data_IF_574659973242
#
_entry.id   IF_574659973242
#
_cell.length_a   1.000
_cell.length_b   1.000
_cell.length_c   1.000
_cell.angle_alpha   90.00
_cell.angle_beta   90.00
_cell.angle_gamma   90.00
#
_symmetry.space_group_name_H-M   'P 1'
#
loop_
_entity.id
_entity.type
_entity.pdbx_description
1 polymer ?
#
# COMPACT_ATOMS: atom_id res chain seq x y z
N UNK A 1 -16.62 25.47 -25.81
CA UNK A 1 -16.24 24.61 -25.70
C UNK A 1 -15.79 23.59 -26.59
N UNK A 2 -14.21 24.22 -26.91
CA UNK A 2 -13.36 23.20 -27.46
C UNK A 2 -12.30 23.64 -26.03
N UNK A 3 -12.54 22.72 -24.87
CA UNK A 3 -11.57 22.27 -23.80
C UNK A 3 -9.91 21.96 -23.92
N UNK A 4 -10.17 21.09 -25.01
CA UNK A 4 -9.32 19.79 -25.39
C UNK A 4 -8.08 20.45 -26.77
N UNK A 5 -6.97 21.23 -26.37
CA UNK A 5 -6.51 21.40 -27.87
C UNK A 5 -5.25 20.20 -28.25
N UNK A 6 -5.68 20.15 -29.52
CA UNK A 6 -4.72 19.29 -30.06
C UNK A 6 -3.72 18.74 -29.75
N UNK A 7 -2.80 19.77 -29.71
CA UNK A 7 -1.58 19.75 -29.74
C UNK A 7 -0.99 18.99 -28.29
N UNK A 8 -1.53 19.74 -27.03
CA UNK A 8 -1.71 19.05 -25.98
C UNK A 8 -1.88 17.32 -26.30
N UNK A 9 -3.37 17.02 -26.86
CA UNK A 9 -3.23 15.42 -26.56
C UNK A 9 -2.14 15.16 -27.41
N UNK A 10 -1.62 15.37 -28.86
CA UNK A 10 -0.54 14.80 -29.23
C UNK A 10 0.62 14.56 -28.30
N UNK A 11 1.01 15.68 -28.17
CA UNK A 11 2.38 15.66 -27.07
C UNK A 11 2.54 14.82 -26.34
N UNK A 12 1.25 14.71 -25.48
CA UNK A 12 0.88 14.16 -24.20
C UNK A 12 0.51 12.34 -24.89
N UNK A 13 0.34 12.31 -26.11
CA UNK A 13 -0.03 10.90 -26.35
C UNK A 13 1.93 10.45 -26.94
N UNK A 14 2.08 11.26 -27.47
CA UNK A 14 3.96 11.22 -28.25
C UNK A 14 4.81 10.76 -26.91
N UNK A 15 4.40 11.84 -25.53
CA UNK A 15 5.40 11.78 -24.20
C UNK A 15 5.01 10.19 -23.28
N UNK A 16 3.37 9.69 -23.38
CA UNK A 16 3.03 8.36 -22.69
C UNK A 16 3.80 7.26 -23.62
N UNK A 17 3.71 7.11 -25.15
CA UNK A 17 4.40 6.46 -26.29
C UNK A 17 5.87 5.92 -25.63
N UNK A 18 6.83 6.97 -25.57
CA UNK A 18 8.09 6.98 -25.26
C UNK A 18 8.40 6.44 -24.10
N UNK A 19 7.57 6.79 -22.56
CA UNK A 19 7.84 6.40 -21.50
C UNK A 19 7.75 4.87 -21.30
N UNK A 20 6.31 4.67 -22.50
CA UNK A 20 5.86 3.05 -21.90
C UNK A 20 7.06 2.00 -22.31
N UNK A 21 7.39 2.72 -23.96
CA UNK A 21 8.26 2.38 -25.03
C UNK A 21 9.53 2.01 -24.24
N UNK A 22 10.11 2.97 -23.33
CA UNK A 22 11.37 3.11 -22.65
C UNK A 22 11.08 1.57 -21.32
N UNK A 23 10.04 1.27 -20.93
CA UNK A 23 9.73 0.55 -19.78
C UNK A 23 9.79 -0.48 -20.06
N UNK A 24 9.24 -0.84 -21.49
CA UNK A 24 8.29 -1.98 -21.60
C UNK A 24 9.52 -3.16 -22.32
N UNK A 25 10.36 -2.44 -23.26
CA UNK A 25 11.59 -2.59 -24.18
C UNK A 25 12.74 -2.19 -24.11
N UNK A 26 13.41 -0.87 -23.82
CA UNK A 26 13.88 -0.46 -23.75
C UNK A 26 15.25 -1.08 -22.22
N UNK A 27 14.17 -0.62 -21.12
CA UNK A 27 14.55 -1.46 -19.84
C UNK A 27 15.12 -2.82 -19.42
N UNK A 28 13.79 -3.45 -20.25
CA UNK A 28 14.16 -5.01 -20.43
C UNK A 28 15.73 -5.26 -20.77
N UNK A 29 15.66 -4.77 -21.99
CA UNK A 29 16.93 -5.27 -23.36
C UNK A 29 18.37 -5.00 -22.72
N UNK A 30 18.18 -3.79 -21.47
CA UNK A 30 19.08 -2.74 -21.47
C UNK A 30 19.72 -3.51 -19.78
N UNK A 31 18.90 -4.48 -18.80
CA UNK A 31 19.03 -5.25 -18.04
C UNK A 31 20.09 -5.87 -17.46
N UNK A 32 20.40 -6.21 -18.82
CA UNK A 32 21.88 -7.73 -18.77
C UNK A 32 22.89 -6.64 -18.80
N UNK A 33 22.41 -5.71 -19.75
CA UNK A 33 24.18 -4.79 -19.13
C UNK A 33 24.73 -3.53 -18.27
N UNK A 34 23.23 -3.06 -17.89
CA UNK A 34 23.43 -2.01 -16.69
C UNK A 34 22.27 -2.32 -15.99
N UNK A 35 22.77 -2.24 -14.36
CA UNK A 35 22.14 -2.49 -12.89
C UNK A 35 21.16 -1.53 -12.99
N UNK A 36 21.61 0.17 -13.65
CA UNK A 36 20.46 0.88 -13.47
C UNK A 36 19.13 1.04 -14.37
N UNK A 37 18.27 1.79 -13.94
CA UNK A 37 17.24 2.01 -15.13
C UNK A 37 17.23 3.08 -16.03
N UNK A 38 17.29 3.13 -17.34
CA UNK A 38 17.48 4.10 -17.73
C UNK A 38 16.71 5.03 -17.48
N UNK A 39 17.29 6.41 -17.51
CA UNK A 39 16.79 7.74 -16.61
C UNK A 39 15.93 8.56 -18.14
N UNK A 40 14.96 7.72 -18.39
CA UNK A 40 14.34 8.40 -19.50
C UNK A 40 13.07 9.40 -19.20
N UNK A 41 12.48 9.30 -18.15
CA UNK A 41 11.74 10.97 -17.28
C UNK A 41 12.91 12.18 -17.58
N UNK A 42 14.01 11.52 -16.81
CA UNK A 42 14.65 12.91 -17.37
C UNK A 42 15.31 13.60 -18.71
N UNK A 43 15.34 12.37 -19.80
CA UNK A 43 15.67 12.80 -20.92
C UNK A 43 14.27 13.50 -21.73
N UNK A 44 13.03 13.08 -21.84
CA UNK A 44 11.57 13.35 -21.70
C UNK A 44 11.72 14.62 -21.24
N UNK A 45 11.96 15.36 -20.05
CA UNK A 45 11.96 16.65 -19.56
C UNK A 45 12.71 17.22 -20.60
N UNK A 46 14.30 17.06 -20.36
CA UNK A 46 14.89 17.95 -20.61
C UNK A 46 14.78 18.21 -22.46
N UNK A 47 14.46 17.14 -23.09
CA UNK A 47 13.45 17.09 -24.47
C UNK A 47 12.98 18.32 -24.67
N UNK A 48 11.90 18.27 -23.78
CA UNK A 48 10.82 18.48 -23.46
C UNK A 48 10.98 20.32 -23.58
N UNK A 49 11.52 20.39 -22.52
CA UNK A 49 12.22 22.23 -22.05
C UNK A 49 12.94 22.64 -23.50
N UNK A 50 13.49 21.94 -24.22
CA UNK A 50 14.94 22.43 -25.06
C UNK A 50 13.84 22.89 -26.30
N UNK A 51 13.02 22.05 -26.76
CA UNK A 51 11.85 22.22 -27.51
C UNK A 51 10.77 23.21 -27.63
N UNK A 52 10.13 22.99 -26.38
CA UNK A 52 9.37 24.49 -25.76
C UNK A 52 9.92 25.60 -25.83
N UNK A 53 11.31 25.73 -25.32
CA UNK A 53 12.33 26.60 -25.34
C UNK A 53 12.33 27.37 -26.91
N UNK A 54 13.18 26.54 -28.10
CA UNK A 54 13.57 26.59 -29.08
C UNK A 54 11.74 27.23 -30.28
N UNK A 55 10.92 26.70 -29.60
CA UNK A 55 9.49 26.81 -30.31
C UNK A 55 9.07 28.09 -29.70
N UNK A 56 9.36 28.54 -28.84
CA UNK A 56 8.53 29.57 -28.30
C UNK A 56 8.92 31.12 -29.25
N UNK A 57 7.59 31.50 -29.66
CA UNK A 57 7.66 32.79 -30.66
C UNK A 57 8.05 32.47 -31.94
N UNK A 58 8.20 31.03 -32.50
CA UNK A 58 8.54 30.82 -33.62
C UNK A 58 6.96 30.63 -34.12
N UNK A 59 6.82 29.79 -35.72
CA UNK A 59 5.96 28.75 -36.17
C UNK A 59 5.84 27.77 -35.61
N UNK A 60 6.54 27.04 -35.16
CA UNK A 60 6.51 25.59 -34.52
C UNK A 60 6.44 25.82 -32.53
N UNK A 61 6.12 26.81 -32.64
CA UNK A 61 5.43 26.84 -31.34
C UNK A 61 3.76 26.12 -30.80
N UNK A 62 4.89 24.91 -29.66
CA UNK A 62 3.56 23.89 -29.67
C UNK A 62 2.34 24.42 -28.82
N UNK A 63 2.13 25.43 -28.10
CA UNK A 63 0.97 26.13 -27.75
C UNK A 63 0.26 25.23 -26.71
N UNK A 64 1.08 24.83 -25.93
CA UNK A 64 0.68 24.10 -24.88
C UNK A 64 1.07 24.85 -23.26
N UNK A 65 0.07 24.37 -22.06
CA UNK A 65 0.50 25.38 -21.10
C UNK A 65 1.80 24.34 -20.03
N UNK A 66 2.92 25.70 -20.06
CA UNK A 66 3.67 25.27 -19.79
C UNK A 66 3.80 25.91 -17.78
N UNK A 67 4.93 25.30 -17.18
CA UNK A 67 5.26 25.18 -15.77
C UNK A 67 5.13 27.13 -15.40
N UNK A 68 5.38 27.96 -15.82
CA UNK A 68 5.66 29.67 -15.77
C UNK A 68 6.99 29.38 -14.82
N UNK A 69 6.59 30.43 -14.09
CA UNK A 69 8.25 30.81 -13.44
C UNK A 69 7.89 30.47 -11.83
N UNK A 70 8.93 29.77 -11.22
CA UNK A 70 9.32 29.04 -10.40
C UNK A 70 10.57 29.56 -9.72
N UNK A 71 10.41 29.92 -8.49
CA UNK A 71 10.95 30.34 -7.30
C UNK A 71 12.28 29.77 -7.05
N UNK A 72 13.05 30.56 -7.22
CA UNK A 72 14.50 29.50 -7.19
C UNK A 72 15.23 29.69 -5.38
N UNK A 73 15.78 28.29 -5.15
CA UNK A 73 16.18 28.11 -3.67
C UNK A 73 14.97 27.95 -2.34
N UNK A 74 14.97 28.10 -1.10
CA UNK A 74 14.25 27.37 -0.12
C UNK A 74 13.35 28.53 0.16
N UNK A 75 12.06 28.37 0.66
CA UNK A 75 11.54 29.18 1.76
C UNK A 75 12.26 29.09 3.30
N UNK A 76 12.28 30.24 3.99
CA UNK A 76 13.06 30.85 5.05
C UNK A 76 11.71 29.86 6.07
N UNK A 77 12.29 29.64 7.11
CA UNK A 77 11.47 28.86 8.05
C UNK A 77 10.46 29.81 8.11
N UNK A 78 8.96 29.21 8.74
CA UNK A 78 8.08 30.11 9.24
C UNK A 78 7.47 29.47 10.28
N UNK A 79 6.60 30.34 11.37
CA UNK A 79 6.31 29.92 12.35
C UNK A 79 4.88 29.21 11.69
N UNK A 80 4.09 28.49 12.41
CA UNK A 80 2.54 27.59 12.29
C UNK A 80 1.41 28.36 12.64
N UNK A 81 0.41 28.77 12.16
CA UNK A 81 -0.56 29.59 12.70
C UNK A 81 -1.81 28.68 12.94
N UNK A 82 -2.05 28.08 14.00
CA UNK A 82 -3.13 27.22 14.78
C UNK A 82 -3.91 27.44 14.90
N UNK A 83 -4.25 28.51 14.36
CA UNK A 83 -5.92 28.95 14.28
C UNK A 83 -6.71 28.15 13.07
N UNK A 84 -6.58 27.63 12.72
CA UNK A 84 -7.36 26.55 11.74
C UNK A 84 -6.85 24.72 11.79
N UNK A 85 -6.37 24.53 13.07
CA UNK A 85 -6.13 23.15 14.00
C UNK A 85 -7.12 22.32 13.77
N UNK A 86 -8.46 23.01 14.35
CA UNK A 86 -9.39 22.32 14.09
C UNK A 86 -10.42 21.61 13.06
N UNK A 87 -9.70 22.27 11.72
CA UNK A 87 -10.50 22.14 10.93
C UNK A 87 -9.41 21.14 10.13
N UNK A 88 -8.01 20.79 10.48
CA UNK A 88 -7.24 19.89 9.61
C UNK A 88 -6.63 18.67 10.63
N UNK A 89 -7.24 18.62 11.54
CA UNK A 89 -6.47 18.08 12.76
C UNK A 89 -6.79 16.66 11.95
N UNK A 90 -8.21 15.90 11.92
CA UNK A 90 -8.86 14.82 11.60
C UNK A 90 -7.71 14.00 10.26
N UNK A 91 -7.76 15.66 8.75
CA UNK A 91 -7.19 14.67 7.62
C UNK A 91 -5.58 14.83 7.99
N UNK A 92 -4.88 15.36 8.99
CA UNK A 92 -3.39 15.21 9.60
C UNK A 92 -3.24 14.10 10.30
N UNK A 93 -4.08 13.46 11.25
CA UNK A 93 -4.64 12.27 11.70
C UNK A 93 -4.19 10.92 10.86
N UNK A 94 -5.44 11.60 9.68
CA UNK A 94 -5.38 10.17 8.26
C UNK A 94 -4.20 10.33 7.76
N UNK A 95 -3.43 11.51 7.40
CA UNK A 95 -2.38 11.14 6.53
C UNK A 95 -1.67 10.82 7.48
N UNK A 96 -0.75 11.20 8.57
CA UNK A 96 -0.01 10.33 9.63
C UNK A 96 0.40 9.02 9.87
N UNK A 97 -1.11 8.25 9.59
CA UNK A 97 -1.58 6.96 10.02
C UNK A 97 -0.84 6.34 8.43
N UNK A 98 -1.65 6.54 7.64
CA UNK A 98 -1.29 6.22 6.09
C UNK A 98 -0.07 6.22 5.73
N UNK A 99 0.52 7.60 5.84
CA UNK A 99 2.34 7.76 6.30
C UNK A 99 3.07 7.00 6.49
N UNK A 100 2.66 6.60 7.97
CA UNK A 100 3.42 5.62 8.57
C UNK A 100 3.12 4.16 8.08
N UNK A 101 1.91 3.77 7.93
CA UNK A 101 1.97 2.24 7.62
C UNK A 101 2.86 2.17 5.74
N UNK A 102 2.70 2.77 4.59
CA UNK A 102 3.45 2.97 3.68
C UNK A 102 4.98 2.99 4.18
N UNK A 103 5.30 3.61 4.93
CA UNK A 103 6.73 3.46 5.34
C UNK A 103 7.21 2.10 6.25
N UNK A 104 6.54 2.29 6.91
CA UNK A 104 7.36 0.75 7.60
C UNK A 104 7.36 -0.09 6.97
N UNK A 105 5.77 -0.58 5.75
CA UNK A 105 5.54 -1.57 4.85
C UNK A 105 6.95 -1.96 4.00
N UNK A 106 6.97 -0.79 3.04
CA UNK A 106 8.51 -0.24 2.72
C UNK A 106 9.39 -0.89 3.73
N UNK A 107 9.63 -0.32 4.56
CA UNK A 107 11.15 -0.28 5.51
C UNK A 107 11.09 -2.23 5.58
N UNK A 108 10.23 -2.75 5.91
CA UNK A 108 10.05 -4.24 6.30
C UNK A 108 10.01 -5.16 5.28
N UNK A 109 9.89 -4.74 4.29
CA UNK A 109 9.82 -4.69 1.94
C UNK A 109 11.84 -5.17 2.35
N UNK A 110 11.96 -3.93 2.16
CA UNK A 110 13.20 -3.95 1.95
C UNK A 110 14.27 -4.42 3.21
N UNK A 111 13.37 -4.55 4.15
CA UNK A 111 14.61 -5.22 5.54
C UNK A 111 14.33 -7.40 5.40
N UNK A 112 13.22 -7.47 4.77
CA UNK A 112 13.17 -8.69 4.39
C UNK A 112 14.34 -9.07 3.21
N UNK A 113 14.34 -8.47 2.44
CA UNK A 113 15.09 -8.22 1.28
C UNK A 113 16.52 -8.55 1.50
N UNK A 114 16.90 -7.60 2.60
CA UNK A 114 18.88 -7.37 2.61
C UNK A 114 19.26 -8.38 4.48
N UNK A 115 18.09 -9.19 4.69
CA UNK A 115 17.91 -9.93 6.17
C UNK A 115 18.57 -8.71 6.98
N UNK A 116 17.60 -8.20 7.69
CA UNK A 116 17.93 -6.91 8.69
C UNK A 116 16.48 -6.67 9.54
N UNK A 117 16.41 -6.05 10.89
CA UNK A 117 15.71 -6.11 11.63
C UNK A 117 15.20 -4.41 11.63
N UNK A 118 14.17 -3.96 11.54
CA UNK A 118 13.53 -3.19 11.55
C UNK A 118 12.86 -2.60 12.73
N UNK A 119 13.19 -1.84 13.49
CA UNK A 119 13.25 -1.19 14.68
C UNK A 119 11.01 -0.17 14.56
N UNK A 120 10.14 -0.55 14.64
CA UNK A 120 9.22 -0.04 13.85
C UNK A 120 8.59 1.91 14.95
N UNK A 121 9.36 1.91 16.15
CA UNK A 121 9.09 2.57 17.19
C UNK A 121 10.05 4.12 16.78
N UNK A 122 11.13 3.29 15.87
CA UNK A 122 12.13 4.50 15.82
C UNK A 122 11.95 5.11 14.32
N UNK A 123 11.34 4.07 13.60
CA UNK A 123 11.04 4.66 12.30
C UNK A 123 9.77 5.87 12.45
N UNK A 124 8.79 5.48 13.62
CA UNK A 124 7.91 6.32 14.12
C UNK A 124 8.73 7.83 14.46
N UNK A 125 9.24 7.72 15.25
CA UNK A 125 9.96 8.74 15.79
C UNK A 125 10.57 9.56 14.64
N UNK A 126 11.73 9.36 13.95
CA UNK A 126 12.30 9.83 12.59
C UNK A 126 11.32 10.12 11.58
N UNK A 127 10.34 9.43 11.33
CA UNK A 127 9.40 10.30 10.23
C UNK A 127 8.80 11.11 10.85
N UNK A 128 8.14 11.04 11.85
CA UNK A 128 7.36 12.25 12.95
C UNK A 128 8.67 13.42 13.35
N UNK A 129 9.59 13.38 13.16
CA UNK A 129 10.81 14.34 13.41
C UNK A 129 11.22 14.81 12.25
N UNK A 130 11.18 14.27 10.82
CA UNK A 130 11.15 14.91 9.78
C UNK A 130 9.71 15.71 9.41
N UNK A 131 8.80 14.81 9.15
CA UNK A 131 7.73 16.05 9.28
C UNK A 131 7.60 17.39 10.11
N UNK A 132 7.98 17.16 11.23
CA UNK A 132 7.89 18.40 11.96
C UNK A 132 8.99 19.52 11.60
N UNK A 133 10.06 19.20 11.04
CA UNK A 133 11.17 20.10 10.72
C UNK A 133 10.37 20.19 9.69
N UNK A 134 10.32 19.62 8.59
CA UNK A 134 9.70 19.87 7.23
C UNK A 134 8.80 21.02 7.02
N UNK A 135 7.77 20.94 8.42
CA UNK A 135 6.42 21.89 8.60
C UNK A 135 6.98 23.13 8.33
N UNK A 136 8.31 23.63 8.90
CA UNK A 136 8.69 24.87 9.30
C UNK A 136 9.13 25.63 8.22
N UNK A 137 9.48 24.89 6.72
CA UNK A 137 9.65 25.11 5.24
C UNK A 137 8.50 25.03 4.81
N UNK A 138 7.43 25.01 5.03
CA UNK A 138 6.20 24.85 4.15
C UNK A 138 6.27 23.72 3.32
N UNK A 139 6.71 22.69 3.73
CA UNK A 139 6.87 21.03 3.26
C UNK A 139 5.19 20.61 3.26
N UNK A 140 4.61 20.11 2.53
CA UNK A 140 3.46 19.51 2.61
C UNK A 140 3.78 17.84 3.22
N UNK A 141 2.95 16.73 3.53
CA UNK A 141 3.38 15.95 4.28
C UNK A 141 3.60 14.87 3.25
N UNK A 142 4.92 14.64 3.19
CA UNK A 142 5.81 13.51 2.13
C UNK A 142 5.69 12.48 2.97
N UNK A 143 5.75 10.93 1.85
CA UNK A 143 5.41 9.51 2.00
C UNK A 143 7.18 9.14 1.82
N UNK A 144 7.28 7.39 1.83
CA UNK A 144 8.69 6.71 1.18
C UNK A 144 8.30 6.56 0.01
N UNK A 145 8.98 6.81 -1.30
CA UNK A 145 8.91 6.55 -2.68
C UNK A 145 9.64 5.00 -2.94
N UNK A 146 8.45 3.98 -2.90
CA UNK A 146 8.71 2.72 -3.37
C UNK A 146 10.10 2.73 -4.58
N UNK A 147 9.74 3.20 -5.29
CA UNK A 147 10.24 3.12 -6.37
C UNK A 147 11.93 3.25 -6.48
N UNK A 148 11.99 4.47 -5.76
CA UNK A 148 13.28 4.77 -5.50
C UNK A 148 13.83 4.10 -4.49
N UNK A 149 13.37 3.75 -3.45
CA UNK A 149 13.89 3.17 -2.36
C UNK A 149 14.58 1.57 -2.74
N UNK A 150 13.45 0.79 -3.61
CA UNK A 150 14.20 -0.42 -4.00
C UNK A 150 15.24 -0.40 -5.08
N UNK A 151 15.05 0.59 -6.11
CA UNK A 151 15.90 0.91 -6.64
C UNK A 151 17.50 0.77 -6.22
N UNK A 152 17.18 1.92 -5.06
CA UNK A 152 18.77 1.97 -4.34
C UNK A 152 19.32 0.86 -3.59
N UNK A 153 18.29 -0.10 -3.10
CA UNK A 153 18.39 -1.14 -2.56
C UNK A 153 19.34 -2.42 -3.75
N UNK A 154 18.82 -2.27 -4.91
CA UNK A 154 18.85 -3.12 -6.08
C UNK A 154 20.68 -2.96 -6.40
N UNK A 155 20.72 -1.76 -6.19
CA UNK A 155 22.01 -0.95 -6.51
C UNK A 155 23.30 -1.33 -5.46
N UNK A 156 22.23 -1.69 -4.37
CA UNK A 156 23.28 -2.84 -3.63
C UNK A 156 23.86 -1.20 -2.61
N UNK A 157 23.01 -0.44 -2.57
CA UNK A 157 23.07 0.80 -1.31
C UNK A 157 23.11 0.25 0.00
N UNK A 158 24.48 0.21 0.65
CA UNK A 158 24.48 -0.02 2.05
C UNK A 158 24.22 1.26 3.25
N UNK A 159 24.30 2.46 2.86
CA UNK A 159 24.63 3.44 3.90
C UNK A 159 23.86 4.49 3.64
N UNK A 160 22.94 5.09 4.58
CA UNK A 160 22.50 6.53 4.61
C UNK A 160 23.21 7.81 3.91
N UNK A 161 24.00 7.56 3.60
CA UNK A 161 25.62 8.58 2.79
C UNK A 161 24.87 8.71 1.25
N UNK A 162 24.27 7.82 0.38
CA UNK A 162 23.30 7.42 -0.97
C UNK A 162 22.58 8.72 -0.84
N UNK A 163 21.63 8.67 0.35
CA UNK A 163 20.66 10.19 0.54
C UNK A 163 21.29 11.46 0.78
N UNK A 164 22.38 11.60 1.48
CA UNK A 164 23.37 12.95 1.42
C UNK A 164 23.27 13.40 0.26
N UNK A 165 24.01 12.43 -0.93
CA UNK A 165 24.24 12.63 -2.34
C UNK A 165 22.95 13.24 -3.00
N UNK A 166 22.13 12.40 -2.91
CA UNK A 166 20.84 12.57 -3.40
C UNK A 166 20.16 13.85 -3.09
N UNK A 167 20.22 14.12 -2.08
CA UNK A 167 20.20 15.90 -1.51
C UNK A 167 20.75 16.70 -1.83
N UNK A 168 22.02 16.69 -2.10
CA UNK A 168 22.91 17.53 -2.44
C UNK A 168 22.90 18.44 -3.73
N UNK A 169 22.04 16.92 -4.52
CA UNK A 169 22.28 16.94 -6.30
C UNK A 169 20.68 17.99 -6.01
N UNK A 170 19.49 17.56 -5.65
CA UNK A 170 18.47 18.60 -4.99
C UNK A 170 18.52 19.53 -4.79
N UNK A 171 19.61 19.82 -3.98
CA UNK A 171 20.17 21.48 -3.39
C UNK A 171 20.59 22.03 -4.72
N UNK A 172 21.54 21.85 -5.39
CA UNK A 172 21.77 22.18 -6.51
C UNK A 172 20.87 22.52 -7.67
N UNK A 173 20.02 21.54 -7.71
CA UNK A 173 18.21 21.97 -8.89
C UNK A 173 17.75 22.97 -8.33
N UNK A 174 17.57 23.25 -6.99
CA UNK A 174 16.56 24.01 -6.37
C UNK A 174 17.34 25.50 -6.45
N UNK A 175 18.68 25.68 -6.32
CA UNK A 175 19.10 26.82 -5.88
C UNK A 175 19.87 27.04 -7.67
N UNK A 176 19.91 26.39 -8.39
CA UNK A 176 20.40 26.41 -9.52
C UNK A 176 19.36 26.45 -10.87
N UNK A 177 19.08 25.48 -11.08
CA UNK A 177 18.27 24.76 -12.38
C UNK A 177 16.92 25.33 -12.17
N UNK A 178 16.45 25.90 -10.75
CA UNK A 178 14.96 26.18 -11.02
C UNK A 178 13.91 27.17 -12.41
N UNK A 179 15.21 27.90 -12.94
CA UNK A 179 14.59 28.74 -14.00
C UNK A 179 14.78 27.50 -15.17
N UNK A 180 15.57 26.56 -15.94
CA UNK A 180 15.27 25.86 -16.50
C UNK A 180 13.80 25.58 -16.50
N UNK A 181 13.12 25.38 -15.58
CA UNK A 181 12.16 24.26 -16.07
C UNK A 181 10.61 25.26 -15.86
N UNK A 182 10.87 26.43 -16.25
CA UNK A 182 10.07 27.69 -16.90
C UNK A 182 9.25 27.34 -18.38
N UNK A 183 10.03 26.52 -18.96
CA UNK A 183 9.37 26.06 -20.15
C UNK A 183 9.01 24.85 -20.60
N UNK A 184 8.56 24.20 -19.51
CA UNK A 184 8.48 22.56 -19.60
C UNK A 184 6.99 22.56 -19.66
N UNK A 185 6.45 21.89 -20.31
CA UNK A 185 4.93 21.42 -21.07
C UNK A 185 4.53 20.80 -19.54
N UNK A 186 3.50 21.04 -19.12
CA UNK A 186 2.63 20.46 -18.17
C UNK A 186 2.19 19.29 -18.59
N UNK A 187 2.00 19.28 -19.76
CA UNK A 187 1.01 17.58 -20.32
C UNK A 187 2.62 16.57 -20.01
N UNK A 188 3.59 17.08 -20.45
CA UNK A 188 4.40 16.07 -19.97
C UNK A 188 4.65 15.77 -18.45
N UNK A 189 4.53 16.42 -17.43
CA UNK A 189 4.67 16.36 -16.18
C UNK A 189 3.56 15.32 -15.77
N UNK A 190 2.20 15.12 -16.31
CA UNK A 190 0.97 14.74 -16.05
C UNK A 190 1.54 13.59 -16.73
N UNK A 191 1.97 13.16 -17.64
CA UNK A 191 2.09 11.89 -18.53
C UNK A 191 3.35 10.93 -17.51
N UNK A 192 4.33 11.87 -17.10
CA UNK A 192 5.20 10.90 -16.05
C UNK A 192 4.40 10.85 -14.75
N UNK A 193 3.30 11.29 -14.37
CA UNK A 193 2.45 11.24 -13.39
C UNK A 193 1.81 9.57 -13.11
N UNK A 194 1.07 9.70 -14.54
CA UNK A 194 -0.23 8.79 -15.08
C UNK A 194 1.05 7.58 -15.10
N UNK A 195 2.51 7.19 -16.03
CA UNK A 195 3.03 6.42 -16.10
C UNK A 195 3.67 5.54 -14.78
N UNK A 196 3.83 6.28 -14.00
CA UNK A 196 4.51 6.45 -12.15
C UNK A 196 3.19 5.82 -11.61
N UNK A 197 2.03 5.73 -11.86
CA UNK A 197 0.74 5.16 -11.41
C UNK A 197 0.44 3.93 -11.79
N UNK A 198 0.72 3.44 -12.81
CA UNK A 198 0.60 1.78 -13.65
C UNK A 198 1.00 0.89 -12.85
N UNK A 199 1.69 0.99 -11.67
CA UNK A 199 1.46 -0.58 -10.71
C UNK A 199 0.70 -0.47 -10.21
N UNK A 200 -0.28 1.11 -9.83
CA UNK A 200 -1.20 0.86 -8.90
C UNK A 200 -2.10 0.26 -9.53
N UNK A 201 -2.75 0.59 -11.04
CA UNK A 201 -3.84 0.52 -11.87
C UNK A 201 -3.19 -0.90 -11.89
N UNK A 202 -2.59 -1.52 -12.08
CA UNK A 202 -2.10 -2.96 -12.08
C UNK A 202 -2.60 -3.54 -11.17
N UNK A 203 -2.65 -3.33 -9.85
CA UNK A 203 -3.00 -3.85 -8.64
C UNK A 203 -4.52 -3.82 -8.76
N UNK A 204 -4.80 -2.81 -9.01
CA UNK A 204 -6.51 -2.45 -9.36
C UNK A 204 -6.81 -4.12 -9.92
N UNK A 205 -6.37 -4.41 -11.29
CA UNK A 205 -6.74 -5.40 -12.21
C UNK A 205 -6.61 -6.77 -11.44
N UNK A 206 -5.48 -6.87 -10.48
CA UNK A 206 -5.41 -7.97 -9.83
C UNK A 206 -5.78 -8.21 -9.03
N UNK A 207 -7.04 -7.19 -8.48
CA UNK A 207 -8.04 -7.72 -7.16
C UNK A 207 -9.06 -8.73 -7.82
N UNK A 208 -9.62 -8.96 -8.29
CA UNK A 208 -10.47 -10.21 -8.91
C UNK A 208 -9.35 -11.40 -8.52
N UNK A 209 -8.20 -11.47 -8.64
CA UNK A 209 -7.52 -12.78 -7.85
C UNK A 209 -7.94 -12.69 -6.36
N UNK A 210 -8.11 -11.79 -5.83
CA UNK A 210 -8.20 -11.97 -4.54
C UNK A 210 -9.50 -12.29 -3.71
N UNK A 211 -10.64 -12.04 -4.76
CA UNK A 211 -12.20 -12.89 -4.48
C UNK A 211 -11.64 -14.44 -4.64
N UNK A 212 -11.21 -14.90 -5.44
CA UNK A 212 -11.15 -16.72 -5.51
C UNK A 212 -9.63 -17.22 -4.37
N UNK A 213 -9.09 -15.92 -3.45
CA UNK A 213 -8.34 -16.87 -2.63
C UNK A 213 -8.94 -15.89 -0.75
N UNK A 214 -9.64 -15.27 -1.06
CA UNK A 214 -10.23 -15.08 0.35
C UNK A 214 -11.57 -13.26 -0.11
N UNK A 215 -12.39 -14.16 -0.08
CA UNK A 215 -13.76 -13.70 -0.59
C UNK A 215 -13.89 -12.74 0.50
N UNK A 216 -13.46 -12.71 1.95
CA UNK A 216 -13.33 -11.82 3.02
C UNK A 216 -12.17 -10.72 2.48
N UNK A 217 -10.98 -10.96 2.06
CA UNK A 217 -10.38 -9.65 1.81
C UNK A 217 -10.58 -8.74 1.09
N UNK A 218 -11.59 -9.49 0.38
CA UNK A 218 -12.03 -8.94 -1.34
C UNK A 218 -12.96 -7.79 -0.61
N UNK A 219 -13.78 -8.39 0.03
CA UNK A 219 -14.87 -7.33 0.40
C UNK A 219 -14.12 -6.48 1.42
N UNK A 220 -12.74 -5.98 1.82
CA UNK A 220 -12.52 -5.39 2.81
C UNK A 220 -11.74 -4.30 1.55
N UNK A 221 -10.97 -4.88 0.85
CA UNK A 221 -10.90 -4.10 -0.28
C UNK A 221 -11.49 -3.33 -1.02
N UNK A 222 -12.78 -3.98 -1.80
CA UNK A 222 -14.14 -3.57 -2.60
C UNK A 222 -15.11 -1.86 -1.56
N UNK A 223 -14.91 -2.08 -0.33
CA UNK A 223 -15.52 -1.01 0.49
C UNK A 223 -14.66 -0.05 0.65
N UNK A 224 -13.48 -0.58 1.07
CA UNK A 224 -12.35 0.83 0.93
C UNK A 224 -12.69 1.68 0.19
N UNK A 225 -12.29 0.41 -1.07
CA UNK A 225 -12.11 1.57 -2.61
C UNK A 225 -13.07 1.89 -2.95
N UNK A 226 -14.52 1.56 -2.61
CA UNK A 226 -15.78 2.64 -2.97
C UNK A 226 -15.59 3.29 -2.03
N UNK A 227 -15.72 3.73 -0.70
CA UNK A 227 -15.63 4.52 0.06
C UNK A 227 -14.80 5.33 -0.33
N UNK A 228 -13.57 4.98 -0.54
CA UNK A 228 -12.45 6.99 -0.67
C UNK A 228 -12.88 7.13 -2.22
N UNK A 229 -13.48 6.12 -3.61
CA UNK A 229 -13.55 6.95 -4.65
C UNK A 229 -15.11 7.77 -4.38
N UNK A 230 -15.69 7.26 -3.89
CA UNK A 230 -16.85 8.08 -4.21
C UNK A 230 -17.47 8.55 -3.16
N UNK A 231 -16.79 8.89 -2.13
CA UNK A 231 -17.08 10.33 -0.77
C UNK A 231 -15.73 10.78 -0.72
N UNK A 232 -15.19 10.33 -0.09
CA UNK A 232 -13.73 10.85 -0.21
C UNK A 232 -12.58 10.33 0.79
N UNK A 233 -11.15 10.42 0.70
CA UNK A 233 -10.21 9.20 1.62
C UNK A 233 -10.22 9.61 2.70
N UNK A 234 -10.24 10.63 3.38
CA UNK A 234 -10.48 10.51 5.37
C UNK A 234 -11.40 9.82 5.43
N UNK A 235 -13.08 9.60 5.18
CA UNK A 235 -14.18 8.60 5.10
C UNK A 235 -13.78 7.34 5.03
N UNK A 236 -13.28 6.95 3.74
CA UNK A 236 -12.85 5.76 2.68
C UNK A 236 -11.69 4.74 3.55
N UNK A 237 -10.77 5.71 4.20
CA UNK A 237 -9.93 4.70 5.15
C UNK A 237 -10.36 4.63 6.73
N UNK A 238 -11.50 5.43 7.02
CA UNK A 238 -11.90 5.52 8.22
C UNK A 238 -13.02 3.97 8.44
N UNK A 239 -14.23 4.10 7.20
CA UNK A 239 -15.22 2.85 6.59
C UNK A 239 -14.42 1.73 6.83
N UNK A 240 -12.80 1.89 6.12
CA UNK A 240 -12.00 0.84 5.51
C UNK A 240 -11.57 -0.10 6.56
N UNK A 241 -10.92 0.95 7.67
CA UNK A 241 -10.55 0.12 9.51
C UNK A 241 -11.22 -0.27 9.69
N UNK A 242 -12.95 0.27 10.21
CA UNK A 242 -14.03 -0.69 11.05
C UNK A 242 -14.26 -1.48 10.50
N UNK A 243 -14.53 -1.39 9.06
CA UNK A 243 -15.01 -2.60 8.38
C UNK A 243 -14.19 -3.78 8.71
N UNK A 244 -12.86 -3.37 8.32
CA UNK A 244 -11.77 -4.59 8.43
C UNK A 244 -11.60 -5.41 9.83
N UNK A 245 -12.09 -4.50 10.88
CA UNK A 245 -11.74 -4.68 12.40
C UNK A 245 -13.26 -5.56 12.56
N UNK A 246 -14.43 -5.17 12.04
CA UNK A 246 -15.66 -6.11 12.22
C UNK A 246 -15.33 -7.03 12.32
N UNK A 247 -14.78 -7.41 10.40
CA UNK A 247 -14.69 -8.75 9.92
C UNK A 247 -13.63 -9.64 11.14
N UNK A 248 -12.64 -9.08 11.12
CA UNK A 248 -11.88 -9.76 12.70
C UNK A 248 -12.71 -10.31 13.70
N UNK A 249 -13.71 -9.40 14.35
CA UNK A 249 -14.13 -10.24 15.29
C UNK A 249 -15.27 -10.76 14.62
N UNK A 250 -16.28 -11.18 14.17
CA UNK A 250 -17.06 -11.48 13.44
C UNK A 250 -16.58 -12.94 13.29
N UNK A 251 -15.17 -13.08 12.48
CA UNK A 251 -14.32 -14.69 12.05
C UNK A 251 -13.88 -14.79 13.45
N UNK A 252 -13.46 -14.05 14.61
CA UNK A 252 -13.13 -14.82 15.56
C UNK A 252 -14.51 -15.60 16.59
N UNK A 253 -15.86 -15.16 16.60
CA UNK A 253 -16.82 -15.70 16.81
C UNK A 253 -17.26 -16.84 16.55
N UNK A 254 -17.12 -16.86 15.38
CA UNK A 254 -17.89 -17.99 14.37
C UNK A 254 -16.46 -19.02 14.29
N UNK A 255 -15.69 -19.40 15.49
CA UNK A 255 -14.93 -20.40 15.75
C UNK A 255 -15.25 -21.92 15.51
N UNK A 256 -14.39 -22.46 14.47
CA UNK A 256 -14.95 -23.93 14.63
C UNK A 256 -14.35 -24.49 15.72
N UNK A 257 -15.24 -25.82 15.74
CA UNK A 257 -14.79 -26.89 16.94
C UNK A 257 -15.49 -27.69 16.87
N UNK A 258 -14.26 -28.81 17.08
CA UNK A 258 -14.10 -30.20 16.83
C UNK A 258 -13.92 -31.15 17.82
N UNK A 259 -14.66 -32.28 17.71
CA UNK A 259 -14.42 -33.56 18.71
C UNK A 259 -13.43 -34.21 18.17
N UNK A 260 -12.21 -34.43 19.09
CA UNK A 260 -11.13 -35.30 18.62
C UNK A 260 -11.31 -37.17 19.31
N UNK A 261 -10.72 -37.63 18.06
CA UNK A 261 -10.59 -39.31 18.15
C UNK A 261 -9.26 -39.55 18.14
N UNK A 262 -9.07 -40.75 18.77
CA UNK A 262 -7.70 -41.39 19.10
C UNK A 262 -7.77 -41.70 17.57
N UNK A 263 -6.21 -42.31 16.66
CA UNK A 263 -5.95 -43.07 15.73
C UNK A 263 -5.54 -44.23 16.85
N UNK A 264 -6.23 -45.72 16.20
CA UNK A 264 -5.27 -47.13 16.74
C UNK A 264 -4.13 -46.99 16.44
N UNK A 265 -3.44 -47.52 17.60
CA UNK A 265 -2.05 -47.72 17.52
C UNK A 265 -1.09 -46.48 17.67
N UNK A 266 -1.51 -45.58 17.78
CA UNK A 266 -0.58 -44.09 18.28
C UNK A 266 -1.41 -43.51 19.22
N UNK A 267 -0.28 -42.42 19.36
CA UNK A 267 -0.93 -41.46 20.60
C UNK A 267 -1.61 -40.24 19.79
N UNK A 268 -2.12 -40.11 18.81
CA UNK A 268 -2.32 -39.32 17.85
C UNK A 268 -4.25 -38.91 18.28
N UNK A 269 -4.65 -37.66 18.55
CA UNK A 269 -6.28 -37.02 18.66
C UNK A 269 -6.10 -36.12 17.17
N UNK A 270 -7.26 -36.54 15.64
CA UNK A 270 -7.56 -35.89 14.76
C UNK A 270 -8.74 -35.56 15.23
N UNK A 271 -9.34 -34.74 14.39
CA UNK A 271 -10.70 -34.61 14.26
C UNK A 271 -11.48 -35.66 13.55
N UNK A 272 -12.75 -35.78 14.07
CA UNK A 272 -13.70 -37.23 14.00
C UNK A 272 -14.88 -36.00 12.80
N UNK A 273 -14.98 -37.28 11.96
CA UNK A 273 -15.23 -36.85 10.49
C UNK A 273 -14.30 -36.50 9.87
N UNK A 274 -13.50 -35.64 9.69
CA UNK A 274 -12.40 -35.08 9.42
C UNK A 274 -11.53 -36.82 8.62
N UNK A 275 -11.03 -37.06 9.96
CA UNK A 275 -10.31 -38.63 9.40
C UNK A 275 -10.87 -39.68 9.74
N UNK A 276 -11.20 -40.98 8.96
CA UNK A 276 -12.04 -41.87 8.96
C UNK A 276 -11.44 -43.09 10.08
N UNK A 277 -10.02 -42.79 10.36
CA UNK A 277 -9.56 -43.68 11.34
C UNK A 277 -9.39 -43.26 12.77
N UNK A 278 -10.10 -42.42 13.12
CA UNK A 278 -10.38 -41.46 14.29
C UNK A 278 -11.44 -42.23 15.33
N UNK A 279 -11.06 -42.73 16.32
CA UNK A 279 -12.33 -43.62 16.84
C UNK A 279 -12.50 -42.42 18.60
N UNK A 280 -13.54 -42.55 19.36
CA UNK A 280 -13.89 -42.17 19.88
C UNK A 280 -13.50 -42.97 21.32
N UNK A 281 -12.59 -42.57 22.17
CA UNK A 281 -12.30 -43.06 23.62
C UNK A 281 -13.71 -43.42 24.50
N UNK A 282 -13.89 -45.06 25.00
CA UNK A 282 -15.12 -45.00 25.87
C UNK A 282 -14.79 -43.88 26.87
N UNK A 283 -15.64 -43.42 27.33
CA UNK A 283 -15.89 -42.51 28.52
C UNK A 283 -15.30 -40.89 28.21
N UNK A 284 -14.42 -41.06 28.02
CA UNK A 284 -13.52 -39.72 26.92
C UNK A 284 -13.96 -38.97 26.22
N UNK A 285 -14.71 -37.65 26.25
CA UNK A 285 -14.76 -36.89 25.05
C UNK A 285 -13.32 -35.58 25.08
N UNK A 286 -12.77 -35.72 24.38
CA UNK A 286 -11.67 -34.53 23.82
C UNK A 286 -12.52 -33.34 23.00
N UNK A 287 -12.62 -32.36 23.65
CA UNK A 287 -12.93 -31.36 22.54
C UNK A 287 -11.77 -30.01 22.30
N UNK A 288 -11.81 -30.18 21.29
CA UNK A 288 -10.87 -28.72 20.71
C UNK A 288 -11.64 -27.78 20.14
N UNK A 289 -11.03 -26.35 20.47
CA UNK A 289 -11.61 -24.81 20.43
C UNK A 289 -10.90 -24.30 19.43
N UNK A 290 -11.34 -23.87 18.42
CA UNK A 290 -9.92 -23.35 17.07
C UNK A 290 -10.17 -21.70 17.10
N UNK A 291 -10.37 -21.25 18.62
CA UNK A 291 -10.11 -19.94 18.82
C UNK A 291 -9.48 -19.36 20.02
N UNK A 292 -9.02 -18.08 20.11
CA UNK A 292 -9.05 -17.33 21.74
C UNK A 292 -10.39 -17.40 22.24
N UNK A 293 -10.49 -17.43 23.68
CA UNK A 293 -11.58 -17.43 24.49
C UNK A 293 -11.59 -16.02 24.88
N UNK A 294 -12.95 -15.48 24.64
CA UNK A 294 -13.21 -13.97 24.97
C UNK A 294 -14.78 -13.83 25.03
N UNK A 295 -14.93 -12.32 25.91
CA UNK A 295 -16.64 -12.12 25.89
C UNK A 295 -17.49 -12.35 24.60
N UNK A 296 -16.95 -12.45 23.85
CA UNK A 296 -18.00 -12.36 22.65
C UNK A 296 -17.95 -13.95 22.05
N UNK A 297 -17.17 -14.99 22.09
CA UNK A 297 -17.66 -15.89 21.86
C UNK A 297 -17.59 -17.37 22.79
N UNK A 298 -17.48 -16.33 24.16
CA UNK A 298 -17.24 -17.71 25.53
C UNK A 298 -18.88 -18.51 25.77
N UNK A 299 -20.27 -17.75 25.40
CA UNK A 299 -20.95 -18.30 25.16
C UNK A 299 -21.79 -19.25 24.05
N UNK A 300 -20.87 -19.19 22.57
CA UNK A 300 -20.76 -20.28 22.17
C UNK A 300 -20.12 -21.42 22.04
N UNK A 301 -18.93 -21.22 22.76
CA UNK A 301 -18.13 -21.97 23.57
C UNK A 301 -19.02 -23.00 24.43
N UNK A 302 -19.42 -22.69 25.03
CA UNK A 302 -20.30 -23.34 26.30
C UNK A 302 -21.19 -24.32 25.37
N UNK A 303 -21.89 -23.73 24.68
CA UNK A 303 -23.28 -24.24 23.68
C UNK A 303 -22.70 -25.36 22.78
N UNK A 304 -21.73 -24.95 22.40
CA UNK A 304 -20.94 -26.06 21.81
C UNK A 304 -20.42 -27.05 22.19
N UNK A 305 -19.94 -27.11 23.21
CA UNK A 305 -19.21 -27.78 24.44
C UNK A 305 -20.54 -28.57 25.36
N UNK A 306 -21.64 -28.21 25.72
CA UNK A 306 -23.01 -28.96 26.00
C UNK A 306 -23.70 -29.26 25.11
N UNK A 307 -23.42 -29.01 23.65
CA UNK A 307 -24.00 -30.02 22.70
C UNK A 307 -23.41 -31.76 21.97
N UNK A 308 -21.89 -31.53 22.47
CA UNK A 308 -21.07 -32.46 22.59
C UNK A 308 -21.27 -33.31 23.43
N UNK A 309 -21.66 -33.10 24.61
CA UNK A 309 -21.87 -33.96 25.89
C UNK A 309 -23.51 -34.20 25.57
N UNK A 310 -24.43 -33.98 25.31
CA UNK A 310 -25.65 -33.89 24.87
C UNK A 310 -26.14 -35.04 23.51
N UNK A 311 -25.16 -34.87 22.44
CA UNK A 311 -25.78 -36.06 21.85
C UNK A 311 -24.83 -37.34 21.55
N UNK A 312 -24.28 -37.74 22.82
CA UNK A 312 -23.72 -38.80 23.52
C UNK A 312 -24.75 -38.80 24.40
N UNK A 313 -25.65 -38.46 24.98
CA UNK A 313 -26.45 -39.19 25.65
C UNK A 313 -27.86 -40.13 24.80
N UNK A 314 -27.73 -39.08 24.16
CA UNK A 314 -29.44 -39.65 23.18
C UNK A 314 -28.94 -40.99 22.35
N UNK A 315 -28.03 -41.13 22.20
CA UNK A 315 -27.42 -42.40 21.64
C UNK A 315 -26.91 -43.28 22.38
N UNK A 316 -26.43 -42.86 23.70
CA UNK A 316 -26.84 -44.12 25.04
C UNK A 316 -28.24 -44.48 25.43
N UNK A 317 -28.72 -43.87 25.49
CA UNK A 317 -30.32 -44.12 25.55
C UNK A 317 -31.16 -44.97 24.62
N UNK A 318 -30.91 -44.64 23.45
CA UNK A 318 -31.71 -45.28 22.23
C UNK A 318 -30.46 -47.21 22.28
N UNK A 319 -29.93 -47.36 23.00
CA UNK A 319 -29.11 -48.47 23.00
C UNK A 319 -29.22 -48.83 24.28
N UNK A 320 -30.09 -48.57 25.58
CA UNK A 320 -30.37 -49.42 26.32
C UNK A 320 -31.96 -50.10 26.68
N UNK A 321 -32.43 -49.70 25.63
CA UNK A 321 -34.58 -49.72 25.60
C UNK A 321 -34.48 -50.86 24.22
N UNK A 322 -33.46 -51.51 23.68
CA UNK A 322 -33.12 -52.48 22.56
C UNK A 322 -32.92 -53.89 22.85
N UNK A 323 -33.01 -54.30 24.13
CA UNK A 323 -32.50 -55.61 24.61
C UNK A 323 -34.09 -56.16 25.13
#
# INVERSE_FOLDING_TARGET
>A
MNTISYQTAICSFICCAFLLFSKMIVDPILKPWMKIKFPMELLVVIFSIVLSYLGSGTPFDLNVAIVGEIEAGMKAPTMHDFSYTDAVICSAFSIAIVSFVIHIALAKLVAKGLNYQVNANQEWLALGSMHTIASFFGCFAGGSSLSRTITSANLGTKSQLSTVVVVSVLLIVVFGAAPLFTHLPKPVLSCIVVIAMKDLYVQLYFSHRLFHQSIIDFFIFAVTFSATVLINVNLGLAIGIVFALLTVVLRSQWAESVCMGRIPGTSDFKGIGHYRAAMEVPGIKVFRFDAPLYFANAELFLTRMHRVNCASTLCAVTKADGG
#
